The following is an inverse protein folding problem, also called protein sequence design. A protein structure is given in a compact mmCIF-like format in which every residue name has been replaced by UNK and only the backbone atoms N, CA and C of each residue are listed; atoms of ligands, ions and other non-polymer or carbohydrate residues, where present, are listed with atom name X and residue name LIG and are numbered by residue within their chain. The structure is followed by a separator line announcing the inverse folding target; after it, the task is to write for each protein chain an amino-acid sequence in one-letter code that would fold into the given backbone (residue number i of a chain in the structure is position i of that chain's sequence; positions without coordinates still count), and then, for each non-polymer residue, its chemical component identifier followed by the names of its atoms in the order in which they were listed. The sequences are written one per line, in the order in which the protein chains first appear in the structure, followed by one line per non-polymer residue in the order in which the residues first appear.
data_IF_819541012599
#
_entry.id   IF_819541012599
#
_cell.length_a   1.000
_cell.length_b   1.000
_cell.length_c   1.000
_cell.angle_alpha   90.00
_cell.angle_beta   90.00
_cell.angle_gamma   90.00
#
_symmetry.space_group_name_H-M   'P 1'
#
loop_
_entity.id
_entity.type
_entity.pdbx_description
1 polymer ?
#
# COMPACT_ATOMS: atom_id res chain seq x y z
N UNK A 1 32.18 44.03 29.17
CA UNK A 1 30.78 44.13 28.81
C UNK A 1 31.04 43.95 26.90
N UNK A 2 31.36 43.98 26.47
CA UNK A 2 31.81 43.56 25.00
C UNK A 2 31.41 42.27 24.75
N UNK A 3 32.06 41.27 25.40
CA UNK A 3 31.89 39.37 24.99
C UNK A 3 30.75 39.14 25.45
N UNK A 4 29.52 38.92 26.60
CA UNK A 4 28.09 38.80 26.97
C UNK A 4 27.42 39.26 26.00
N UNK A 5 27.53 40.25 25.07
CA UNK A 5 26.87 40.95 23.63
C UNK A 5 27.04 39.98 22.12
N UNK A 6 28.30 39.47 22.12
CA UNK A 6 28.50 38.79 21.14
C UNK A 6 27.98 37.34 21.43
N UNK A 7 28.23 36.87 22.45
CA UNK A 7 27.50 35.42 22.66
C UNK A 7 25.69 35.21 22.09
N UNK A 8 25.14 36.58 22.65
CA UNK A 8 23.68 36.84 22.77
C UNK A 8 23.52 36.86 21.10
N UNK A 9 23.95 37.47 20.52
CA UNK A 9 24.04 37.69 19.19
C UNK A 9 24.64 35.97 18.03
N UNK A 10 25.27 35.70 18.72
CA UNK A 10 25.77 34.55 18.05
C UNK A 10 24.51 33.39 18.16
N UNK A 11 23.77 33.12 19.51
CA UNK A 11 22.67 32.25 19.85
C UNK A 11 21.58 32.63 18.93
N UNK A 12 21.35 34.19 18.59
CA UNK A 12 20.30 34.42 17.94
C UNK A 12 19.96 34.09 16.23
N UNK A 13 21.55 33.99 15.99
CA UNK A 13 21.43 33.90 14.83
C UNK A 13 21.83 32.01 14.07
N UNK A 14 22.11 31.47 15.09
CA UNK A 14 22.02 30.08 15.14
C UNK A 14 20.53 29.53 15.58
N UNK A 15 19.83 30.41 15.90
CA UNK A 15 18.51 29.86 16.05
C UNK A 15 17.57 30.25 15.28
N UNK A 16 17.89 31.27 14.17
CA UNK A 16 17.74 31.74 12.94
C UNK A 16 17.80 30.81 11.81
N UNK A 17 18.83 30.29 12.11
CA UNK A 17 19.36 29.31 10.64
C UNK A 17 18.84 28.24 11.26
N UNK A 18 18.40 27.39 12.41
CA UNK A 18 17.54 26.57 12.49
C UNK A 18 15.40 26.83 11.95
N UNK A 19 15.14 27.97 12.01
CA UNK A 19 13.92 28.42 11.80
C UNK A 19 13.80 28.51 10.43
N UNK A 20 14.78 28.67 9.36
CA UNK A 20 15.03 29.12 8.15
C UNK A 20 14.63 28.50 7.20
N UNK A 21 14.40 27.26 7.34
CA UNK A 21 14.64 25.75 6.54
C UNK A 21 13.03 25.60 6.14
N UNK A 22 12.52 26.64 6.12
CA UNK A 22 11.35 26.61 5.36
C UNK A 22 11.58 25.53 3.78
N UNK A 23 10.90 24.47 3.25
CA UNK A 23 11.57 23.89 2.42
C UNK A 23 10.33 23.74 1.31
N UNK A 24 9.62 25.18 0.80
CA UNK A 24 8.97 25.08 -0.88
C UNK A 24 9.03 23.72 -1.23
N UNK A 25 7.79 23.14 -1.04
CA UNK A 25 7.43 22.06 -1.55
C UNK A 25 7.66 21.71 -3.15
N UNK A 26 8.06 20.95 -3.57
CA UNK A 26 8.73 20.59 -4.92
C UNK A 26 7.46 20.29 -5.56
N UNK A 27 7.10 21.12 -6.95
CA UNK A 27 6.05 21.31 -8.10
C UNK A 27 6.02 19.70 -8.72
N UNK A 28 6.64 19.18 -8.27
CA UNK A 28 6.64 18.00 -9.04
C UNK A 28 5.69 16.66 -7.59
N UNK A 29 5.72 17.18 -5.93
CA UNK A 29 5.40 16.33 -5.33
C UNK A 29 4.10 17.00 -5.26
N UNK A 30 3.74 18.05 -5.60
CA UNK A 30 2.85 18.78 -5.41
C UNK A 30 1.48 18.39 -6.56
N UNK A 31 1.56 17.98 -7.72
CA UNK A 31 1.20 17.38 -8.52
C UNK A 31 1.11 15.51 -8.45
N UNK A 32 1.91 15.34 -7.32
CA UNK A 32 1.67 13.76 -6.91
C UNK A 32 0.00 13.39 -5.61
N UNK A 33 0.71 14.52 -5.16
CA UNK A 33 -0.33 15.36 -3.48
C UNK A 33 -1.74 15.57 -4.12
N UNK A 34 -2.00 16.31 -5.83
CA UNK A 34 -3.47 16.78 -5.87
C UNK A 34 -3.80 15.05 -6.53
N UNK A 35 -3.09 13.94 -7.06
CA UNK A 35 -3.61 12.64 -7.79
C UNK A 35 -3.89 12.01 -6.78
N UNK A 36 -3.60 11.94 -5.89
CA UNK A 36 -3.38 11.19 -4.20
C UNK A 36 -4.76 11.62 -3.61
N UNK A 37 -4.83 12.82 -3.62
CA UNK A 37 -6.38 13.55 -3.18
C UNK A 37 -7.58 12.91 -3.87
N UNK A 38 -7.48 13.15 -5.51
CA UNK A 38 -8.33 12.91 -6.45
C UNK A 38 -8.60 11.35 -6.88
N UNK A 39 -7.77 10.58 -6.47
CA UNK A 39 -7.95 8.76 -6.10
C UNK A 39 -8.25 8.63 -4.91
N UNK A 40 -8.75 9.46 -3.98
CA UNK A 40 -9.19 8.61 -2.55
C UNK A 40 -8.22 9.18 -1.38
N UNK A 41 -6.84 9.10 -1.35
CA UNK A 41 -6.28 9.45 -0.65
C UNK A 41 -5.83 8.49 0.50
N UNK A 42 -6.88 9.32 1.86
CA UNK A 42 -6.37 8.71 3.11
C UNK A 42 -7.84 7.62 2.71
N UNK A 43 -8.79 7.63 2.11
CA UNK A 43 -9.58 6.34 2.12
C UNK A 43 -9.04 5.35 1.95
N UNK A 44 -7.95 4.68 1.43
CA UNK A 44 -7.21 4.08 0.70
C UNK A 44 -6.75 3.20 2.30
N UNK A 45 -6.29 3.96 3.62
CA UNK A 45 -5.87 3.44 4.70
C UNK A 45 -6.72 2.25 5.43
N UNK A 46 -7.96 2.25 4.90
CA UNK A 46 -8.94 1.44 5.20
C UNK A 46 -10.25 1.32 4.25
N UNK A 47 -10.24 0.29 3.08
CA UNK A 47 -10.63 0.24 1.52
C UNK A 47 -10.95 -1.49 1.43
N UNK A 48 -12.36 -1.59 1.03
CA UNK A 48 -12.75 -2.58 0.40
C UNK A 48 -12.94 -2.40 -1.33
N UNK A 49 -12.49 -3.03 -2.36
CA UNK A 49 -12.50 -2.47 -3.56
C UNK A 49 -12.70 -3.86 -4.17
N UNK A 50 -13.61 -4.29 -5.16
CA UNK A 50 -13.72 -5.17 -5.63
C UNK A 50 -13.37 -4.81 -7.73
N UNK A 51 -12.83 -5.92 -8.39
CA UNK A 51 -12.65 -5.35 -9.78
C UNK A 51 -12.59 -6.51 -10.55
N UNK A 52 -12.73 -6.76 -11.45
CA UNK A 52 -12.59 -7.74 -12.54
C UNK A 52 -11.04 -6.81 -13.26
N UNK A 53 -9.95 -8.04 -13.49
CA UNK A 53 -8.58 -7.92 -14.39
C UNK A 53 -9.07 -9.14 -15.01
N UNK A 54 -8.72 -8.99 -16.33
CA UNK A 54 -8.53 -10.36 -17.41
C UNK A 54 -9.81 -11.35 -16.61
N UNK A 55 -10.36 -12.33 -17.55
CA UNK A 55 -11.17 -12.89 -16.97
C UNK A 55 -11.00 -13.45 -15.54
N UNK A 56 -10.79 -13.00 -14.52
CA UNK A 56 -10.42 -13.01 -13.01
C UNK A 56 -11.20 -12.42 -12.39
N UNK A 57 -11.59 -12.72 -11.33
CA UNK A 57 -12.55 -11.37 -10.35
C UNK A 57 -11.48 -11.34 -8.99
N UNK A 58 -11.33 -9.91 -8.42
CA UNK A 58 -10.42 -9.73 -7.06
C UNK A 58 -11.06 -9.21 -6.49
N UNK A 59 -11.12 -9.34 -5.01
CA UNK A 59 -11.41 -8.72 -3.95
C UNK A 59 -10.13 -8.28 -2.69
N UNK A 60 -10.10 -6.89 -2.78
CA UNK A 60 -8.90 -6.33 -2.01
C UNK A 60 -9.56 -5.78 -0.61
N UNK A 61 -9.57 -6.31 0.57
CA UNK A 61 -9.97 -5.58 1.69
C UNK A 61 -8.35 -5.02 2.46
N UNK A 62 -7.87 -3.93 2.88
CA UNK A 62 -6.60 -3.52 3.76
C UNK A 62 -7.42 -2.58 4.92
N UNK A 63 -6.97 -2.60 5.91
CA UNK A 63 -6.82 -1.80 7.32
C UNK A 63 -5.44 -1.98 7.66
N UNK A 64 -5.01 -0.93 8.56
CA UNK A 64 -3.78 -0.64 9.27
C UNK A 64 -3.55 -2.16 10.04
N UNK A 65 -4.70 -2.76 10.37
CA UNK A 65 -4.62 -4.12 11.49
C UNK A 65 -4.45 -5.48 10.81
N UNK A 66 -5.42 -5.30 9.33
CA UNK A 66 -5.41 -6.97 8.44
C UNK A 66 -5.78 -6.25 7.13
N UNK A 67 -5.41 -7.88 6.26
CA UNK A 67 -5.49 -7.47 5.05
C UNK A 67 -6.50 -8.79 4.05
N UNK A 68 -6.90 -8.40 3.22
CA UNK A 68 -7.43 -10.04 2.93
C UNK A 68 -7.11 -9.77 1.20
N UNK A 69 -7.00 -10.87 0.30
CA UNK A 69 -7.11 -10.20 -0.84
C UNK A 69 -7.72 -11.82 -1.39
N UNK A 70 -8.66 -11.85 -2.48
CA UNK A 70 -9.08 -12.39 -3.11
C UNK A 70 -9.20 -12.75 -4.36
N UNK A 71 -9.35 -13.88 -5.30
CA UNK A 71 -8.95 -14.04 -6.86
C UNK A 71 -9.74 -15.06 -6.96
N UNK A 72 -11.07 -15.20 -8.05
CA UNK A 72 -11.89 -15.76 -8.20
C UNK A 72 -11.54 -15.92 -9.54
N UNK A 73 -11.93 -17.24 -10.00
CA UNK A 73 -11.63 -17.39 -11.47
C UNK A 73 -12.30 -19.19 -12.13
N UNK A 74 -13.27 -19.66 -13.54
CA UNK A 74 -13.25 -20.60 -13.93
C UNK A 74 -11.78 -21.34 -14.67
N UNK A 75 -11.54 -22.51 -14.14
CA UNK A 75 -10.50 -22.94 -15.19
C UNK A 75 -11.61 -24.36 -15.43
N UNK A 76 -10.66 -25.56 -15.56
CA UNK A 76 -11.03 -26.88 -16.24
C UNK A 76 -11.20 -27.44 -14.42
N UNK A 77 -10.96 -27.43 -13.76
CA UNK A 77 -10.97 -28.22 -12.26
C UNK A 77 -12.33 -27.44 -11.88
N UNK A 78 -12.95 -26.65 -12.40
CA UNK A 78 -13.83 -25.93 -11.52
C UNK A 78 -13.71 -24.16 -11.17
N UNK A 79 -14.83 -23.80 -10.35
CA UNK A 79 -14.55 -22.61 -10.05
C UNK A 79 -13.26 -22.66 -8.57
N UNK A 80 -12.61 -21.80 -8.79
CA UNK A 80 -11.26 -22.06 -8.31
C UNK A 80 -11.49 -20.29 -7.31
N UNK A 81 -10.82 -20.55 -6.36
CA UNK A 81 -10.73 -19.24 -5.16
C UNK A 81 -9.79 -19.38 -4.57
N UNK A 82 -9.12 -17.92 -5.08
CA UNK A 82 -7.46 -17.81 -3.91
C UNK A 82 -8.23 -16.84 -2.57
N UNK A 83 -7.22 -17.31 -1.36
CA UNK A 83 -7.33 -16.52 -0.73
C UNK A 83 -5.96 -15.97 0.22
N UNK A 84 -5.55 -15.03 0.31
CA UNK A 84 -4.51 -14.51 0.93
C UNK A 84 -4.95 -13.43 1.91
N UNK A 85 -4.28 -13.47 3.24
CA UNK A 85 -4.71 -13.00 4.38
C UNK A 85 -3.37 -13.49 5.31
N UNK A 86 -3.94 -12.33 6.47
CA UNK A 86 -2.88 -12.14 7.35
C UNK A 86 -2.45 -13.94 7.86
N UNK A 87 -3.03 -15.11 7.80
CA UNK A 87 -2.80 -16.58 8.27
C UNK A 87 -1.88 -17.23 6.95
N UNK A 88 -2.27 -16.63 5.77
CA UNK A 88 -1.36 -17.34 4.48
C UNK A 88 -2.10 -17.35 3.56
N UNK A 89 -1.67 -17.99 2.75
CA UNK A 89 -2.84 -18.32 1.48
C UNK A 89 -3.28 -19.72 1.13
N UNK A 90 -4.49 -19.67 1.10
CA UNK A 90 -5.60 -20.87 0.82
C UNK A 90 -5.97 -21.10 -0.63
N UNK A 91 -6.22 -21.97 -1.57
CA UNK A 91 -7.07 -22.15 -2.55
C UNK A 91 -8.07 -23.18 -2.02
N UNK A 92 -9.43 -22.97 -2.58
CA UNK A 92 -10.45 -23.34 -2.55
C UNK A 92 -10.88 -24.03 -4.88
N UNK A 93 -11.30 -25.37 -4.93
CA UNK A 93 -11.66 -25.60 -5.37
C UNK A 93 -13.36 -26.22 -5.90
N UNK A 94 -14.12 -25.65 -6.16
CA UNK A 94 -15.56 -25.72 -6.23
C UNK A 94 -16.06 -25.85 -4.88
N UNK A 95 -15.76 -24.88 -3.87
CA UNK A 95 -15.95 -24.40 -2.45
C UNK A 95 -14.67 -25.46 -1.62
N UNK A 96 -14.33 -26.36 -1.65
CA UNK A 96 -13.58 -27.01 -0.75
C UNK A 96 -11.77 -26.71 -0.99
N UNK A 97 -11.38 -26.86 0.28
CA UNK A 97 -9.74 -26.51 0.36
C UNK A 97 -9.01 -27.75 -0.16
N UNK A 98 -8.14 -27.16 -0.70
CA UNK A 98 -7.07 -27.85 -1.31
C UNK A 98 -6.04 -27.79 -0.89
N UNK A 99 -5.31 -29.05 -0.96
CA UNK A 99 -3.87 -29.40 -0.69
C UNK A 99 -3.08 -28.76 -1.90
N UNK A 100 -2.04 -28.04 -1.69
CA UNK A 100 -0.62 -27.69 -2.56
C UNK A 100 0.62 -27.86 -2.03
N UNK A 101 1.25 -28.05 -3.29
CA UNK A 101 2.28 -28.64 -3.32
C UNK A 101 3.33 -26.92 -3.00
N UNK A 102 4.18 -26.94 -2.35
CA UNK A 102 4.68 -25.89 -1.29
C UNK A 102 5.48 -24.85 -2.55
N UNK A 103 5.69 -25.79 -3.93
CA UNK A 103 6.40 -24.69 -5.12
C UNK A 103 4.52 -23.86 -5.72
N UNK A 104 3.60 -24.98 -5.66
CA UNK A 104 2.17 -24.22 -6.26
C UNK A 104 1.73 -22.90 -5.24
N UNK A 105 1.59 -23.14 -3.95
CA UNK A 105 1.43 -22.25 -2.86
C UNK A 105 2.38 -20.90 -2.83
N UNK A 106 3.71 -21.09 -3.05
CA UNK A 106 4.33 -19.67 -3.03
C UNK A 106 4.13 -19.18 -4.38
N UNK A 107 3.90 -19.49 -5.54
CA UNK A 107 3.48 -19.44 -7.06
C UNK A 107 2.16 -18.39 -7.29
N UNK A 108 1.26 -19.34 -6.34
CA UNK A 108 -0.10 -18.80 -6.29
C UNK A 108 -0.39 -17.57 -5.14
N UNK A 109 0.23 -17.67 -4.43
CA UNK A 109 0.62 -16.15 -3.37
C UNK A 109 0.83 -14.87 -3.90
N UNK A 110 2.15 -15.20 -4.59
CA UNK A 110 3.40 -14.21 -5.48
C UNK A 110 1.91 -13.56 -6.10
N UNK A 111 1.29 -14.31 -7.18
CA UNK A 111 0.25 -13.81 -8.43
C UNK A 111 -0.90 -13.00 -7.57
N UNK A 112 -1.16 -13.81 -6.53
CA UNK A 112 -2.60 -12.40 -5.59
C UNK A 112 -1.65 -11.45 -5.32
N UNK A 113 -0.55 -11.41 -3.94
CA UNK A 113 0.43 -10.24 -3.72
C UNK A 113 0.60 -9.45 -5.04
N UNK A 114 0.79 -9.62 -6.17
CA UNK A 114 1.61 -8.56 -7.26
C UNK A 114 0.20 -8.25 -7.71
N UNK A 115 -1.18 -8.18 -7.70
CA UNK A 115 -2.09 -7.69 -8.36
C UNK A 115 -2.88 -7.15 -7.36
N UNK A 116 -2.79 -7.00 -5.73
CA UNK A 116 -2.87 -6.32 -4.86
C UNK A 116 -2.45 -4.65 -4.59
N UNK A 117 -0.78 -5.87 -4.73
CA UNK A 117 0.55 -4.17 -4.99
C UNK A 117 0.34 -3.50 -5.85
N UNK A 118 0.06 -4.03 -7.06
CA UNK A 118 -0.47 -2.92 -8.53
C UNK A 118 -1.45 -2.56 -8.49
N UNK A 119 -2.42 -2.53 -7.70
CA UNK A 119 -3.43 -1.99 -7.17
C UNK A 119 -3.58 -1.16 -6.14
N UNK A 120 -2.81 -1.12 -5.22
CA UNK A 120 -2.11 -0.25 -4.11
C UNK A 120 -1.04 0.37 -4.26
N UNK A 121 -0.29 0.20 -5.17
CA UNK A 121 1.03 0.63 -5.34
C UNK A 121 1.01 1.81 -4.82
N UNK A 122 2.42 1.82 -3.37
CA UNK A 122 2.09 2.78 -2.55
C UNK A 122 1.66 3.71 -2.31
N UNK A 123 0.93 4.59 -1.74
CA UNK A 123 0.51 5.80 -1.79
C UNK A 123 1.41 6.75 -2.13
N UNK A 124 1.13 7.55 -3.30
CA UNK A 124 2.66 7.87 -3.79
C UNK A 124 3.96 8.85 -2.59
#
# INVERSE_FOLDING_TARGET
MKRQFLHGIGAVLLLAYFFGACTAVDPAQRIVDQAILAHGGERFKEVEIAFQFRDREYTIFKSPERFLYTRSFRDSLGVVRDVLDNAGFTRYIEGEAVELSEKDRVAFTNSVNSVAYFAFLPMG
#
